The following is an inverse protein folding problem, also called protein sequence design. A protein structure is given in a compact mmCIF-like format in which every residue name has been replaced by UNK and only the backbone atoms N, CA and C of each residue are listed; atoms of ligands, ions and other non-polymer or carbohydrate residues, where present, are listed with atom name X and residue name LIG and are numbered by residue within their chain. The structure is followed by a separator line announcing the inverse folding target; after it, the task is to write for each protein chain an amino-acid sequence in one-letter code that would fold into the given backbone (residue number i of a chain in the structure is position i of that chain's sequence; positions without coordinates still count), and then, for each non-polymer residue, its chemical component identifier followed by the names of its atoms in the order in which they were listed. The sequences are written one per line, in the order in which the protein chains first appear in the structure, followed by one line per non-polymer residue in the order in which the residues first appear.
data_IF_463497604806
#
_entry.id   IF_463497604806
#
_cell.length_a   1.000
_cell.length_b   1.000
_cell.length_c   1.000
_cell.angle_alpha   90.00
_cell.angle_beta   90.00
_cell.angle_gamma   90.00
#
_symmetry.space_group_name_H-M   'P 1'
#
loop_
_entity.id
_entity.type
_entity.pdbx_description
1 polymer ?
#
# COMPACT_ATOMS: atom_id res chain seq x y z
N UNK A 1 -1.29 3.58 -11.50
CA UNK A 1 -1.83 2.37 -10.74
C UNK A 1 -1.41 2.45 -9.31
N UNK A 2 -2.08 2.77 -8.36
CA UNK A 2 -2.33 2.87 -6.83
C UNK A 2 -3.80 3.62 -6.69
N UNK A 3 -4.57 2.72 -7.14
CA UNK A 3 -6.17 3.32 -6.55
C UNK A 3 -5.95 3.43 -5.03
N UNK A 4 -5.23 2.58 -4.45
CA UNK A 4 -5.46 2.92 -2.81
C UNK A 4 -4.77 4.25 -1.95
N UNK A 5 -4.46 4.86 -3.12
CA UNK A 5 -3.43 6.09 -2.67
C UNK A 5 -4.91 7.58 -3.39
N UNK A 6 -5.62 7.03 -3.82
CA UNK A 6 -6.51 7.93 -4.47
C UNK A 6 -7.57 8.43 -3.55
N UNK A 7 -7.55 10.03 -3.38
CA UNK A 7 -7.15 10.58 -2.02
C UNK A 7 -6.38 10.73 -0.80
N UNK A 8 -5.50 10.19 -0.99
CA UNK A 8 -4.22 10.18 0.00
C UNK A 8 -3.82 11.48 -0.40
N UNK A 9 -2.72 12.37 0.54
CA UNK A 9 -2.07 13.38 0.31
C UNK A 9 -0.54 12.64 -0.20
N UNK A 10 -0.07 12.76 -1.50
CA UNK A 10 1.31 12.73 -1.82
C UNK A 10 1.38 14.35 -2.27
N UNK A 11 2.89 14.55 -2.24
CA UNK A 11 3.08 15.49 -2.34
C UNK A 11 3.68 16.14 -3.81
N UNK A 12 3.37 16.88 -4.60
CA UNK A 12 3.56 17.16 -6.07
C UNK A 12 5.12 17.20 -6.60
N UNK A 13 6.06 17.51 -5.04
CA UNK A 13 7.76 17.56 -4.86
C UNK A 13 8.17 15.88 -5.17
N UNK A 14 7.29 15.05 -4.49
CA UNK A 14 7.53 13.59 -4.70
C UNK A 14 7.09 13.05 -5.87
N UNK A 15 6.13 13.49 -6.61
CA UNK A 15 5.58 12.98 -8.03
C UNK A 15 6.49 13.85 -9.23
N UNK A 16 7.48 14.67 -9.07
CA UNK A 16 8.06 15.17 -9.65
C UNK A 16 9.56 14.95 -9.81
N UNK A 17 9.93 14.38 -8.37
CA UNK A 17 11.62 13.79 -8.53
C UNK A 17 12.11 13.21 -9.84
N UNK A 18 13.34 13.60 -10.05
CA UNK A 18 14.08 13.18 -11.86
C UNK A 18 14.75 12.34 -10.65
N UNK A 19 14.86 11.17 -12.05
CA UNK A 19 16.20 10.11 -11.89
C UNK A 19 17.06 10.05 -11.40
N UNK A 20 18.00 11.13 -11.48
CA UNK A 20 19.39 11.13 -10.54
C UNK A 20 19.30 11.89 -9.23
N UNK A 21 18.28 12.99 -8.93
CA UNK A 21 17.85 12.86 -7.48
C UNK A 21 17.30 11.91 -6.42
N UNK A 22 16.44 10.84 -7.66
CA UNK A 22 15.80 9.08 -6.87
C UNK A 22 17.14 9.07 -6.33
N UNK A 23 18.06 8.33 -7.37
CA UNK A 23 18.89 7.97 -7.37
C UNK A 23 19.82 8.08 -6.21
N UNK A 24 20.42 9.62 -5.72
CA UNK A 24 20.67 10.15 -4.99
C UNK A 24 20.03 9.74 -3.44
N UNK A 25 19.02 10.07 -3.30
CA UNK A 25 17.95 9.58 -2.05
C UNK A 25 17.93 8.48 -1.64
N UNK A 26 18.01 7.01 -2.87
CA UNK A 26 17.40 5.99 -2.50
C UNK A 26 18.94 5.27 -2.72
N UNK A 27 19.88 5.34 -2.96
CA UNK A 27 20.93 4.42 -3.09
C UNK A 27 22.28 4.87 -2.50
N UNK A 28 22.93 3.88 -1.64
CA UNK A 28 24.43 4.83 -1.51
C UNK A 28 25.19 3.39 -1.95
N UNK A 29 26.36 4.08 -2.69
CA UNK A 29 27.54 3.28 -3.54
C UNK A 29 26.81 2.17 -4.95
N UNK A 30 25.72 2.88 -5.26
CA UNK A 30 25.01 2.08 -6.23
C UNK A 30 24.32 1.02 -6.55
N UNK A 31 23.92 0.68 -4.59
CA UNK A 31 22.88 -0.15 -4.50
C UNK A 31 21.85 0.60 -3.98
N UNK A 32 20.71 0.08 -4.36
CA UNK A 32 19.31 0.44 -4.26
C UNK A 32 18.53 0.11 -2.65
N UNK A 33 18.68 0.84 -1.54
CA UNK A 33 17.99 0.32 -0.49
C UNK A 33 17.02 0.86 -0.55
N UNK A 34 16.18 -0.20 -0.62
CA UNK A 34 14.69 0.08 -0.84
C UNK A 34 13.83 0.04 0.71
N UNK A 35 13.95 0.20 1.18
CA UNK A 35 13.91 0.65 3.09
C UNK A 35 13.75 2.47 3.36
N UNK A 36 14.48 2.71 2.30
CA UNK A 36 14.38 4.46 2.19
C UNK A 36 13.26 5.02 0.87
N UNK A 37 12.55 3.85 0.12
CA UNK A 37 11.47 3.77 -0.29
C UNK A 37 10.40 3.78 0.53
N UNK A 38 10.14 3.16 1.61
CA UNK A 38 8.80 3.11 2.32
C UNK A 38 8.53 4.57 3.03
N UNK A 39 7.13 4.74 2.99
CA UNK A 39 6.62 5.88 3.39
C UNK A 39 5.19 6.10 3.77
N UNK A 40 4.94 6.80 4.84
CA UNK A 40 3.69 6.96 5.18
C UNK A 40 2.91 7.95 4.22
N UNK A 41 1.66 8.22 4.40
CA UNK A 41 0.77 9.41 3.61
C UNK A 41 -0.89 9.10 4.44
N UNK A 42 -1.38 10.34 4.23
CA UNK A 42 -2.60 10.17 5.09
C UNK A 42 -3.77 10.60 3.98
N UNK A 43 -5.03 10.51 4.58
CA UNK A 43 -5.91 10.78 3.80
C UNK A 43 -6.14 12.70 3.54
N UNK A 44 -6.33 13.12 2.50
CA UNK A 44 -6.78 14.15 2.73
C UNK A 44 -7.88 15.10 3.54
N UNK A 45 -9.04 14.42 3.20
CA UNK A 45 -10.22 14.97 3.90
C UNK A 45 -10.31 14.12 5.69
N UNK A 46 -9.65 13.44 5.51
CA UNK A 46 -9.27 12.54 7.02
C UNK A 46 -8.02 12.18 7.60
N UNK A 47 -7.25 13.08 8.06
CA UNK A 47 -6.07 12.72 8.64
C UNK A 47 -5.50 11.91 9.77
N UNK A 48 -7.02 11.29 10.09
CA UNK A 48 -6.60 10.69 11.07
C UNK A 48 -6.51 8.95 10.26
N UNK A 49 -6.80 8.98 8.87
CA UNK A 49 -6.93 7.50 8.41
C UNK A 49 -5.69 8.10 7.40
N UNK A 50 -4.56 7.21 7.95
CA UNK A 50 -2.79 6.93 7.26
C UNK A 50 -2.95 5.29 6.54
N UNK A 51 -2.43 5.58 6.17
CA UNK A 51 -1.80 4.66 5.21
C UNK A 51 -0.52 4.16 5.14
N UNK A 52 0.41 3.19 5.22
CA UNK A 52 1.56 2.87 5.01
C UNK A 52 2.18 2.15 3.54
N UNK A 53 3.18 2.48 3.12
CA UNK A 53 3.49 1.80 1.79
C UNK A 53 4.98 1.16 1.84
N UNK A 54 4.92 -0.19 2.09
CA UNK A 54 6.22 -0.65 2.80
C UNK A 54 6.54 -1.60 1.09
N UNK A 55 8.11 -1.49 0.84
CA UNK A 55 8.75 -1.97 0.18
C UNK A 55 9.45 -3.09 0.00
N UNK A 56 9.07 -4.39 0.11
CA UNK A 56 9.52 -5.43 0.44
C UNK A 56 11.64 -5.54 0.06
N UNK A 57 12.47 -5.21 0.81
CA UNK A 57 13.53 -6.06 0.61
C UNK A 57 14.28 -7.14 0.28
N UNK A 58 13.25 -8.90 0.52
CA UNK A 58 13.07 -10.04 -0.04
C UNK A 58 12.74 -9.86 -1.42
N UNK A 59 13.40 -10.30 -2.43
CA UNK A 59 12.21 -10.79 -3.72
C UNK A 59 11.27 -11.76 -3.24
N UNK A 60 11.28 -12.54 -2.32
CA UNK A 60 10.49 -13.27 -2.13
C UNK A 60 9.87 -13.20 -0.55
N UNK A 61 8.86 -12.93 -0.72
CA UNK A 61 7.83 -12.11 0.86
C UNK A 61 7.17 -13.43 1.05
N UNK A 62 8.05 -14.03 2.32
CA UNK A 62 7.48 -14.83 3.24
C UNK A 62 6.46 -14.32 4.71
N UNK A 63 6.00 -15.49 5.63
CA UNK A 63 5.10 -15.04 6.63
C UNK A 63 6.29 -13.73 7.48
N UNK A 64 7.44 -13.82 7.58
CA UNK A 64 7.90 -13.47 8.18
C UNK A 64 8.35 -11.90 8.26
N UNK A 65 8.35 -11.55 6.58
CA UNK A 65 8.14 -10.45 6.20
C UNK A 65 6.85 -9.94 6.72
N UNK A 66 6.14 -10.05 6.40
CA UNK A 66 4.08 -9.85 6.84
C UNK A 66 4.11 -9.82 8.04
N UNK A 67 5.20 -10.16 8.90
CA UNK A 67 4.65 -10.31 10.50
C UNK A 67 5.52 -9.08 10.59
N UNK A 68 6.33 -8.30 10.19
CA UNK A 68 7.00 -7.27 10.22
C UNK A 68 6.56 -6.08 9.72
N UNK A 69 6.07 -6.25 8.86
CA UNK A 69 5.16 -5.21 8.02
C UNK A 69 3.73 -4.82 8.62
N UNK A 70 3.04 -5.77 9.44
CA UNK A 70 2.11 -5.95 10.63
C UNK A 70 1.97 -5.33 11.63
N UNK A 71 3.25 -5.66 12.67
CA UNK A 71 3.86 -4.87 13.73
C UNK A 71 4.16 -3.65 13.58
N UNK A 72 4.36 -3.06 11.98
CA UNK A 72 5.17 -1.34 12.46
C UNK A 72 3.46 -0.89 12.04
N UNK A 73 2.42 -1.39 11.32
CA UNK A 73 1.29 -0.54 11.00
C UNK A 73 0.74 -0.78 12.94
N UNK A 74 0.76 -1.86 13.38
CA UNK A 74 0.31 -1.74 15.08
C UNK A 74 1.28 -0.80 15.67
N UNK A 75 2.26 -0.38 15.58
CA UNK A 75 3.27 0.38 16.62
C UNK A 75 2.54 1.60 16.39
N UNK A 76 2.77 1.73 14.56
CA UNK A 76 1.93 3.41 14.39
C UNK A 76 0.75 3.45 14.40
N UNK A 77 0.20 2.64 14.97
CA UNK A 77 -0.98 2.76 15.32
C UNK A 77 -2.25 3.11 13.66
N UNK A 78 -2.02 2.23 12.94
CA UNK A 78 -2.38 2.19 11.28
C UNK A 78 -3.19 1.30 10.51
N UNK A 79 -4.18 1.67 10.20
CA UNK A 79 -5.10 0.75 10.18
C UNK A 79 -5.17 0.15 8.49
N UNK A 80 -4.45 0.99 7.76
CA UNK A 80 -4.19 0.58 5.92
C UNK A 80 -2.79 0.62 5.60
N UNK A 81 -2.67 -0.48 4.73
CA UNK A 81 -1.49 -0.89 4.26
C UNK A 81 -0.84 -1.77 2.90
N UNK A 82 0.34 -0.77 1.98
CA UNK A 82 -0.09 -1.51 0.99
C UNK A 82 1.71 -1.93 1.27
N UNK A 83 2.15 -3.61 0.44
CA UNK A 83 3.47 -4.19 0.43
C UNK A 83 3.33 -4.41 -1.21
N UNK A 84 4.66 -4.09 -1.47
CA UNK A 84 5.32 -3.85 -2.82
C UNK A 84 6.25 -5.16 -2.75
N UNK A 85 6.12 -6.20 -3.54
CA UNK A 85 6.85 -7.16 -3.86
C UNK A 85 7.93 -7.81 -5.05
N UNK A 86 8.94 -8.12 -5.07
CA UNK A 86 9.62 -7.85 -6.72
C UNK A 86 9.24 -9.59 -7.57
N UNK A 87 9.44 -10.41 -6.97
CA UNK A 87 9.28 -11.75 -7.31
C UNK A 87 8.03 -13.32 -6.94
N UNK A 88 8.23 -13.13 -5.97
CA UNK A 88 6.80 -13.82 -5.44
C UNK A 88 6.36 -13.55 -3.96
N UNK A 89 5.14 -13.77 -3.39
CA UNK A 89 4.58 -13.83 -2.57
C UNK A 89 4.21 -14.91 -2.19
N UNK A 90 4.66 -15.40 -0.93
CA UNK A 90 4.16 -16.81 -0.66
C UNK A 90 2.80 -17.17 -0.61
N UNK A 91 1.74 -18.53 -0.45
CA UNK A 91 0.87 -18.48 -0.37
C UNK A 91 0.12 -18.34 1.37
N UNK A 92 1.41 -18.67 1.66
CA UNK A 92 1.27 -18.37 3.38
C UNK A 92 1.36 -16.72 4.08
N UNK A 93 1.85 -16.48 3.31
CA UNK A 93 1.93 -14.79 3.56
C UNK A 93 1.15 -14.07 3.19
N UNK A 94 0.29 -14.48 2.10
CA UNK A 94 -0.80 -13.90 1.84
C UNK A 94 -2.37 -14.32 2.86
N UNK A 95 -1.75 -15.80 3.38
CA UNK A 95 -2.72 -16.17 3.92
C UNK A 95 -3.17 -15.72 5.22
N UNK A 96 -1.86 -14.74 5.82
CA UNK A 96 -1.84 -14.50 7.44
C UNK A 96 -2.07 -12.54 7.46
N UNK A 97 -1.35 -12.17 5.98
CA UNK A 97 -2.09 -10.97 5.76
C UNK A 97 -3.85 -10.56 4.84
N UNK A 98 -3.46 -10.98 4.07
CA UNK A 98 -4.82 -10.75 2.70
C UNK A 98 -5.70 -12.32 2.58
N UNK A 99 -6.42 -12.23 4.14
CA UNK A 99 -7.99 -13.06 4.21
C UNK A 99 -8.78 -12.71 4.51
N UNK A 100 -9.57 -11.95 3.57
CA UNK A 100 -10.98 -11.60 3.87
C UNK A 100 -10.24 -10.23 4.57
N UNK A 101 -11.71 -9.46 5.31
CA UNK A 101 -11.39 -8.09 5.57
C UNK A 101 -10.95 -8.05 7.29
N UNK A 102 -10.89 -9.07 7.57
CA UNK A 102 -10.14 -9.09 8.65
C UNK A 102 -8.60 -10.17 9.31
N UNK A 103 -7.63 -9.71 9.53
CA UNK A 103 -6.57 -10.36 10.26
C UNK A 103 -6.33 -10.99 10.80
N UNK A 104 -6.03 -12.21 11.14
CA UNK A 104 -6.10 -13.31 12.11
C UNK A 104 -4.66 -13.44 12.47
N UNK A 105 -4.54 -12.47 13.24
CA UNK A 105 -3.10 -13.12 14.25
C UNK A 105 -3.16 -14.19 15.10
N UNK A 106 -3.02 -15.75 15.25
CA UNK A 106 -3.19 -16.62 16.21
C UNK A 106 -2.38 -15.89 17.60
N UNK A 107 -1.91 -15.19 17.91
CA UNK A 107 -1.30 -14.91 19.13
C UNK A 107 -2.24 -13.54 20.42
N UNK A 108 -3.63 -13.33 19.55
CA UNK A 108 -4.11 -11.98 19.88
C UNK A 108 -5.51 -12.69 20.56
N UNK A 109 -5.52 -12.91 21.70
CA UNK A 109 -6.75 -13.25 22.38
C UNK A 109 -8.11 -12.11 21.96
N UNK A 110 -9.20 -12.75 21.80
CA UNK A 110 -10.20 -12.43 21.04
C UNK A 110 -11.01 -10.67 20.98
N UNK A 111 -10.75 -10.00 21.89
CA UNK A 111 -10.59 -8.83 22.43
C UNK A 111 -9.99 -7.70 20.87
N UNK A 112 -9.07 -8.23 20.27
CA UNK A 112 -8.48 -7.08 19.44
C UNK A 112 -8.43 -7.78 18.25
N UNK A 113 -9.28 -7.52 17.39
CA UNK A 113 -9.36 -7.75 15.71
C UNK A 113 -9.45 -6.36 15.44
N UNK A 114 -8.06 -6.04 15.04
CA UNK A 114 -7.97 -5.11 14.17
C UNK A 114 -8.26 -5.54 12.46
N UNK A 115 -8.99 -4.30 12.31
CA UNK A 115 -9.43 -4.60 10.58
C UNK A 115 -8.53 -3.43 10.03
N UNK A 116 -7.27 -4.65 10.06
CA UNK A 116 -6.25 -4.23 9.05
C UNK A 116 -6.82 -4.47 7.49
N UNK A 117 -6.93 -3.16 6.75
CA UNK A 117 -6.64 -3.50 5.02
C UNK A 117 -5.54 -3.61 4.81
N UNK A 118 -5.20 -4.79 4.23
CA UNK A 118 -3.54 -5.15 3.48
C UNK A 118 -4.35 -5.15 2.42
N UNK A 119 -3.11 -4.69 1.36
CA UNK A 119 -3.24 -5.04 -0.41
C UNK A 119 -1.67 -5.39 -0.91
N UNK A 120 -1.36 -6.30 -1.37
CA UNK A 120 -0.24 -6.47 -2.38
C UNK A 120 -0.50 -6.19 -3.65
N UNK A 121 1.05 -5.59 -3.96
CA UNK A 121 1.34 -5.36 -5.60
C UNK A 121 2.56 -5.68 -6.06
N UNK A 122 2.65 -6.29 -7.18
CA UNK A 122 4.04 -7.26 -7.15
C UNK A 122 4.42 -5.45 -8.49
N UNK A 123 6.10 -5.14 -8.03
CA UNK A 123 6.67 -4.31 -8.54
C UNK A 123 6.72 -3.63 -10.63
N UNK A 124 6.66 -5.16 -10.58
CA UNK A 124 6.65 -5.10 -12.45
C UNK A 124 5.56 -4.79 -12.51
N UNK A 125 4.17 -5.06 -11.71
CA UNK A 125 3.31 -4.28 -12.46
C UNK A 125 3.16 -2.81 -12.46
N UNK A 126 4.12 -1.96 -11.29
CA UNK A 126 4.20 -0.76 -11.10
C UNK A 126 4.79 0.12 -12.00
N UNK A 127 5.93 -0.58 -12.86
CA UNK A 127 6.86 0.35 -13.95
C UNK A 127 6.15 0.87 -14.60
N UNK A 128 4.41 0.97 -15.18
CA UNK A 128 3.78 1.46 -15.83
C UNK A 128 2.83 1.53 -15.23
N UNK A 129 2.25 2.93 -15.43
CA UNK A 129 0.80 3.22 -15.32
C UNK A 129 -0.09 3.15 -15.87
N UNK A 130 -0.97 2.15 -16.38
CA UNK A 130 -1.52 1.93 -17.05
C UNK A 130 -3.19 2.65 -17.32
N UNK A 131 -3.47 3.53 -16.05
CA UNK A 131 -4.43 4.41 -16.22
C UNK A 131 -4.30 5.34 -16.61
N UNK A 132 -3.05 5.67 -17.30
CA UNK A 132 -2.37 6.70 -18.71
C UNK A 132 -2.74 6.34 -19.73
N UNK A 133 -2.91 5.07 -20.14
CA UNK A 133 -3.27 4.41 -21.08
C UNK A 133 -4.34 4.95 -21.93
N UNK A 134 -4.59 5.50 -23.34
CA UNK A 134 -5.76 5.74 -24.28
C UNK A 134 -6.89 4.95 -24.16
N UNK A 135 -6.53 4.00 -23.95
CA UNK A 135 -8.07 2.68 -23.87
C UNK A 135 -8.66 2.73 -22.73
N UNK A 136 -8.33 3.47 -21.17
CA UNK A 136 -8.69 3.13 -20.19
C UNK A 136 -9.04 4.37 -20.03
N UNK A 137 -10.67 4.16 -19.55
CA UNK A 137 -11.01 5.11 -19.47
C UNK A 137 -11.33 5.92 -17.63
N UNK A 138 -11.63 7.62 -17.30
CA UNK A 138 -11.51 7.50 -16.06
C UNK A 138 -12.51 7.11 -15.49
N UNK A 139 -11.60 5.93 -14.32
CA UNK A 139 -12.70 5.44 -13.52
C UNK A 139 -12.62 6.36 -12.02
N UNK A 140 -14.15 6.62 -11.43
CA UNK A 140 -14.43 7.63 -10.40
C UNK A 140 -15.26 6.91 -9.52
N UNK A 141 -14.59 6.84 -8.42
CA UNK A 141 -15.14 6.14 -6.98
C UNK A 141 -16.25 6.90 -6.50
N UNK A 142 -17.90 6.34 -6.57
CA UNK A 142 -18.89 7.53 -6.22
C UNK A 142 -18.96 7.48 -4.46
N UNK A 143 -19.33 8.19 -3.77
CA UNK A 143 -19.61 8.65 -2.07
C UNK A 143 -21.16 7.28 -1.87
N UNK A 144 -21.01 7.22 -0.99
CA UNK A 144 -22.04 6.33 -0.81
C UNK A 144 -23.50 7.34 -0.67
N UNK A 145 -23.38 8.66 -0.77
CA UNK A 145 -24.64 9.99 -1.37
C UNK A 145 -25.23 9.49 -2.24
N UNK A 146 -23.52 9.67 -3.59
CA UNK A 146 -23.60 9.41 -4.65
C UNK A 146 -24.47 8.48 -5.14
N UNK A 147 -23.95 7.56 -4.90
CA UNK A 147 -24.32 5.74 -4.90
C UNK A 147 -25.77 5.65 -4.80
N UNK A 148 -26.28 6.35 -3.40
CA UNK A 148 -27.64 6.31 -3.02
C UNK A 148 -28.51 6.81 -4.44
N UNK A 149 -28.00 8.14 -4.80
CA UNK A 149 -28.92 9.45 -5.46
C UNK A 149 -29.17 8.79 -7.16
N UNK A 150 -27.96 8.00 -7.41
CA UNK A 150 -28.08 7.12 -9.11
C UNK A 150 -28.75 5.44 -8.93
N UNK A 151 -28.66 4.98 -7.61
CA UNK A 151 -29.73 4.13 -7.44
C UNK A 151 -31.50 4.75 -7.31
N UNK A 152 -31.86 5.93 -7.20
CA UNK A 152 -32.72 5.95 -6.67
C UNK A 152 -33.07 6.72 -8.35
N UNK A 153 -32.50 7.26 -9.34
CA UNK A 153 -32.64 7.70 -10.74
C UNK A 153 -33.01 6.35 -12.06
#
# INVERSE_FOLDING_TARGET
MLTPLQGYEVSEEELSVDLDTFKAEVSSNGIVDRNRMNFFTQHKDKPEERLFVFYSMERNVGVKTMRQFINILEEKNITRGIIIWSDKMTSAAKKVGIVGDVVYLPQVIDAMRLQLVLEDFEEAFLLVNITHHQLVPKHEVLTPEEKTELLHR
#
